data_IF_387749260864
#
_entry.id   IF_387749260864
#
_cell.length_a   1.000
_cell.length_b   1.000
_cell.length_c   1.000
_cell.angle_alpha   90.00
_cell.angle_beta   90.00
_cell.angle_gamma   90.00
#
_symmetry.space_group_name_H-M   'P 1'
#
loop_
_entity.id
_entity.type
_entity.pdbx_description
1 polymer ?
#
# COMPACT_ATOMS: atom_id res chain seq x y z
N UNK A 1 -23.45 -10.27 -7.35
CA UNK A 1 -22.62 -11.78 -6.85
C UNK A 1 -22.99 -11.02 -5.49
N UNK A 2 -23.48 -11.99 -4.41
CA UNK A 2 -23.44 -12.01 -2.87
C UNK A 2 -22.11 -11.65 -2.69
N UNK A 3 -21.90 -10.42 -1.91
CA UNK A 3 -20.31 -9.95 -0.80
C UNK A 3 -20.32 -11.00 0.22
N UNK A 4 -19.21 -11.60 0.18
CA UNK A 4 -18.54 -12.13 1.39
C UNK A 4 -18.66 -11.67 2.60
N UNK A 5 -18.94 -10.04 2.88
CA UNK A 5 -18.97 -8.99 4.05
C UNK A 5 -19.88 -8.08 3.69
N UNK A 6 -20.06 -7.11 4.52
CA UNK A 6 -20.91 -6.51 4.86
C UNK A 6 -20.17 -4.88 5.90
N UNK A 7 -19.61 -3.77 4.97
CA UNK A 7 -19.37 -3.08 5.93
C UNK A 7 -20.22 -2.18 6.98
N UNK A 8 -20.10 -1.82 8.12
CA UNK A 8 -20.66 -1.75 8.81
C UNK A 8 -20.03 -0.40 9.87
N UNK A 9 -20.67 0.71 10.26
CA UNK A 9 -20.17 1.63 10.52
C UNK A 9 -20.57 1.68 12.25
N UNK A 10 -19.64 1.67 12.37
CA UNK A 10 -19.87 2.13 14.33
C UNK A 10 -19.60 3.18 14.78
N UNK A 11 -20.39 3.68 16.27
CA UNK A 11 -19.76 5.39 16.15
C UNK A 11 -18.54 5.46 17.16
N UNK A 12 -18.37 4.31 17.84
CA UNK A 12 -17.10 3.75 18.71
C UNK A 12 -15.92 3.11 17.81
N UNK A 13 -15.04 3.75 17.64
CA UNK A 13 -13.96 2.67 16.71
C UNK A 13 -12.80 2.01 17.47
N UNK A 14 -13.28 1.83 18.56
CA UNK A 14 -12.45 0.58 19.42
C UNK A 14 -12.87 -0.43 19.46
N UNK A 15 -12.20 -1.67 18.77
CA UNK A 15 -12.52 -3.05 18.31
C UNK A 15 -12.51 -3.62 19.13
N UNK A 16 -11.85 -3.75 20.64
CA UNK A 16 -12.35 -5.04 22.21
C UNK A 16 -13.83 -4.40 22.35
N UNK A 17 -14.14 -3.06 22.07
CA UNK A 17 -15.53 -2.96 22.76
C UNK A 17 -16.55 -3.61 22.05
N UNK A 18 -16.39 -3.19 20.55
CA UNK A 18 -17.49 -3.83 19.43
C UNK A 18 -17.49 -5.17 19.63
N UNK A 19 -16.21 -5.84 19.56
CA UNK A 19 -16.21 -7.30 19.34
C UNK A 19 -17.12 -8.26 21.08
N UNK A 20 -16.58 -7.20 21.66
CA UNK A 20 -17.20 -7.44 23.17
C UNK A 20 -18.66 -7.85 23.84
N UNK A 21 -19.32 -6.51 22.85
CA UNK A 21 -20.38 -6.03 22.62
C UNK A 21 -21.66 -6.09 21.66
N UNK A 22 -21.36 -6.27 20.38
CA UNK A 22 -22.07 -6.58 19.61
C UNK A 22 -21.65 -8.49 18.70
N UNK A 23 -20.03 -8.62 18.91
CA UNK A 23 -19.79 -10.13 18.76
C UNK A 23 -19.65 -11.16 19.60
N UNK A 24 -20.27 -11.21 20.41
CA UNK A 24 -19.82 -12.23 21.75
C UNK A 24 -19.25 -13.37 21.45
N UNK A 25 -20.02 -14.30 20.33
CA UNK A 25 -19.76 -15.35 20.27
C UNK A 25 -18.05 -15.09 19.90
N UNK A 26 -17.53 -14.13 18.28
CA UNK A 26 -16.54 -14.28 17.86
C UNK A 26 -15.51 -13.93 18.80
N UNK A 27 -15.70 -13.35 20.20
CA UNK A 27 -14.88 -12.77 21.11
C UNK A 27 -14.76 -13.91 21.88
N UNK A 28 -15.61 -14.42 22.26
CA UNK A 28 -15.35 -16.16 23.27
C UNK A 28 -14.47 -16.73 22.47
N UNK A 29 -14.41 -17.24 21.08
CA UNK A 29 -13.87 -17.98 20.57
C UNK A 29 -12.19 -17.42 20.42
N UNK A 30 -12.08 -15.92 19.72
CA UNK A 30 -10.86 -15.68 20.30
C UNK A 30 -10.21 -15.77 21.16
N UNK A 31 -10.71 -15.23 21.94
CA UNK A 31 -10.07 -15.61 24.07
C UNK A 31 -9.66 -17.12 24.11
N UNK A 32 -10.72 -18.24 23.51
CA UNK A 32 -10.60 -19.44 23.50
C UNK A 32 -9.10 -19.78 23.16
N UNK A 33 -8.68 -19.28 21.66
CA UNK A 33 -7.44 -19.57 20.56
C UNK A 33 -6.62 -18.50 21.15
N UNK A 34 -6.66 -17.85 22.41
CA UNK A 34 -5.46 -16.97 22.88
C UNK A 34 -5.05 -15.86 21.53
N UNK A 35 -5.94 -15.43 20.87
CA UNK A 35 -5.88 -14.57 20.15
C UNK A 35 -5.22 -12.94 20.47
N UNK A 36 -4.67 -12.40 19.97
CA UNK A 36 -4.21 -11.19 20.77
C UNK A 36 -4.30 -9.98 19.66
N UNK A 37 -5.57 -9.34 20.23
CA UNK A 37 -6.03 -7.96 19.26
C UNK A 37 -4.12 -7.07 19.28
N UNK A 38 -3.81 -6.37 18.24
CA UNK A 38 -2.63 -5.70 18.11
C UNK A 38 -2.96 -4.14 18.00
N UNK A 39 -4.66 -4.02 17.10
CA UNK A 39 -4.61 -2.63 16.29
C UNK A 39 -6.51 -2.84 17.05
N UNK A 40 -6.43 -2.05 17.66
CA UNK A 40 -7.82 -1.54 18.33
C UNK A 40 -8.77 -0.33 17.87
N UNK A 41 -7.65 0.40 16.78
CA UNK A 41 -8.48 1.22 16.38
C UNK A 41 -8.57 1.04 14.52
N UNK A 42 -9.78 1.58 13.89
CA UNK A 42 -9.39 1.37 12.94
C UNK A 42 -10.58 2.12 11.93
N UNK A 43 -10.62 2.06 10.59
CA UNK A 43 -11.25 3.61 9.92
C UNK A 43 -12.30 2.24 9.58
N UNK A 44 -11.92 1.25 8.76
CA UNK A 44 -13.20 0.79 8.47
C UNK A 44 -13.98 -0.91 9.18
N UNK A 45 -14.62 -1.27 9.43
CA UNK A 45 -14.93 -3.12 9.67
C UNK A 45 -15.70 -3.62 8.40
N UNK A 46 -15.41 -4.59 8.43
CA UNK A 46 -16.08 -5.82 7.83
C UNK A 46 -16.56 -6.84 8.43
N UNK A 47 -17.61 -7.16 8.25
CA UNK A 47 -18.07 -8.55 8.96
C UNK A 47 -17.66 -9.42 8.05
N UNK A 48 -17.02 -10.60 8.28
CA UNK A 48 -17.22 -11.40 6.90
C UNK A 48 -18.38 -12.65 6.92
N UNK A 49 -19.23 -12.82 5.66
CA UNK A 49 -20.59 -13.46 5.68
C UNK A 49 -20.33 -14.64 5.19
N UNK A 50 -21.12 -15.69 5.79
CA UNK A 50 -20.96 -16.87 4.63
C UNK A 50 -22.68 -17.75 5.10
N UNK A 51 -22.80 -18.40 4.05
CA UNK A 51 -24.38 -18.44 3.93
C UNK A 51 -25.80 -17.68 4.81
N UNK A 52 -25.14 -16.48 5.04
CA UNK A 52 -26.01 -15.61 5.54
C UNK A 52 -25.47 -15.07 7.47
N UNK A 53 -24.70 -15.96 8.01
CA UNK A 53 -24.38 -15.76 8.64
C UNK A 53 -22.45 -14.68 9.04
N UNK A 54 -22.57 -14.26 10.01
CA UNK A 54 -21.63 -12.95 10.71
C UNK A 54 -20.26 -14.69 11.22
N UNK A 55 -19.42 -14.71 10.45
CA UNK A 55 -18.71 -15.63 10.75
C UNK A 55 -17.15 -15.52 11.23
N UNK A 56 -16.67 -13.77 11.30
CA UNK A 56 -15.60 -13.33 11.24
C UNK A 56 -15.90 -11.78 11.28
N UNK A 57 -14.68 -10.93 11.00
CA UNK A 57 -14.29 -9.76 10.75
C UNK A 57 -12.83 -9.54 10.25
N UNK A 58 -12.88 -8.84 9.76
CA UNK A 58 -11.38 -7.75 9.41
C UNK A 58 -11.65 -5.99 9.60
N UNK A 59 -10.61 -5.66 9.97
CA UNK A 59 -10.40 -4.07 9.66
C UNK A 59 -9.76 -3.57 9.13
N UNK A 60 -9.30 -2.65 8.55
CA UNK A 60 -8.98 -1.85 7.21
C UNK A 60 -8.34 -0.48 7.99
N UNK A 61 -7.18 -0.28 7.71
CA UNK A 61 -6.98 1.67 7.74
C UNK A 61 -6.44 1.93 6.35
N UNK A 62 -6.85 3.21 5.94
CA UNK A 62 -6.31 3.79 4.84
C UNK A 62 -5.02 5.53 4.80
N UNK A 63 -4.52 5.04 4.62
CA UNK A 63 -3.20 5.75 3.96
C UNK A 63 -3.41 6.51 2.88
N UNK A 64 -2.74 8.44 2.90
CA UNK A 64 -2.73 8.82 1.83
C UNK A 64 -1.02 9.22 1.70
N UNK A 65 -0.42 8.50 0.90
CA UNK A 65 0.84 8.47 0.61
C UNK A 65 1.13 8.62 -0.98
N UNK A 66 1.00 9.59 -1.90
CA UNK A 66 1.35 9.46 -3.61
C UNK A 66 -0.03 8.69 -4.12
N UNK A 67 -0.57 7.87 -3.72
CA UNK A 67 -1.90 7.02 -4.01
C UNK A 67 -2.38 6.43 -2.66
N UNK A 68 -4.02 6.42 -2.74
CA UNK A 68 -4.08 5.58 -1.23
C UNK A 68 -3.70 4.35 -1.33
N UNK A 69 -3.76 4.09 -0.21
CA UNK A 69 -3.58 2.68 0.54
C UNK A 69 -4.55 2.10 0.97
N UNK A 70 -4.58 0.90 1.19
CA UNK A 70 -5.74 -0.12 1.94
C UNK A 70 -4.74 -1.04 2.76
N UNK A 71 -4.77 -0.82 4.02
CA UNK A 71 -4.52 -1.82 4.84
C UNK A 71 -5.14 -2.64 5.55
N UNK A 72 -4.91 -3.86 5.62
CA UNK A 72 -5.27 -4.77 6.52
C UNK A 72 -4.66 -4.79 7.90
N UNK A 73 -5.40 -4.36 8.53
CA UNK A 73 -4.79 -4.48 10.44
C UNK A 73 -5.62 -5.43 11.46
N UNK A 74 -6.52 -5.82 11.41
CA UNK A 74 -7.28 -7.38 11.86
C UNK A 74 -7.74 -7.93 11.33
N UNK A 75 -7.50 -9.41 11.23
CA UNK A 75 -8.66 -10.11 10.52
C UNK A 75 -8.61 -11.44 11.51
N UNK A 76 -10.01 -11.67 11.57
CA UNK A 76 -10.40 -13.23 12.58
C UNK A 76 -11.51 -13.72 11.66
N UNK A 77 -11.37 -15.16 11.72
CA UNK A 77 -12.43 -16.25 11.20
C UNK A 77 -12.59 -17.27 12.02
N UNK A 78 -13.82 -17.80 12.65
CA UNK A 78 -14.30 -18.62 13.27
C UNK A 78 -13.83 -19.93 12.96
N UNK A 79 -12.93 -20.61 13.69
CA UNK A 79 -12.31 -21.72 13.47
C UNK A 79 -13.13 -22.62 12.35
N UNK A 80 -14.08 -23.14 12.19
CA UNK A 80 -14.97 -23.99 11.30
C UNK A 80 -15.03 -23.27 10.08
N UNK A 81 -15.32 -22.08 9.76
CA UNK A 81 -15.79 -21.54 8.54
C UNK A 81 -14.03 -21.49 7.95
N UNK A 82 -12.60 -21.20 8.40
CA UNK A 82 -11.43 -21.28 8.03
C UNK A 82 -11.59 -22.46 7.16
N UNK A 83 -10.92 -22.09 5.58
CA UNK A 83 -10.36 -23.20 4.20
C UNK A 83 -11.58 -22.76 3.04
N UNK A 84 -13.19 -22.01 3.96
CA UNK A 84 -14.38 -22.08 2.85
C UNK A 84 -13.79 -20.82 1.51
N UNK A 85 -12.52 -20.11 1.86
CA UNK A 85 -12.03 -19.42 0.80
C UNK A 85 -12.56 -17.86 1.00
N UNK A 86 -13.73 -17.77 2.15
CA UNK A 86 -13.99 -16.18 2.28
C UNK A 86 -13.01 -14.72 2.28
N UNK A 87 -12.25 -15.04 3.22
CA UNK A 87 -10.52 -14.34 2.39
C UNK A 87 -9.92 -14.08 1.65
N UNK A 88 -9.61 -14.89 0.69
CA UNK A 88 -9.58 -15.54 -0.35
C UNK A 88 -10.09 -14.33 -1.40
N UNK A 89 -10.78 -14.34 -1.48
CA UNK A 89 -12.43 -13.97 -2.63
C UNK A 89 -12.15 -12.28 -1.82
N UNK A 90 -12.27 -11.75 -0.57
CA UNK A 90 -12.19 -10.37 -0.73
C UNK A 90 -10.59 -9.76 -0.83
N UNK A 91 -9.52 -10.35 -0.36
CA UNK A 91 -8.16 -10.30 -0.89
C UNK A 91 -8.31 -10.00 -2.20
N UNK A 92 -8.77 -10.60 -3.16
CA UNK A 92 -8.81 -10.90 -4.66
C UNK A 92 -9.68 -9.63 -4.52
N UNK A 93 -10.62 -9.22 -4.44
CA UNK A 93 -11.11 -8.31 -4.78
C UNK A 93 -10.81 -6.78 -4.06
N UNK A 94 -9.81 -6.71 -3.26
CA UNK A 94 -8.90 -5.76 -2.29
C UNK A 94 -7.83 -5.79 -3.78
N UNK A 95 -7.28 -6.33 -4.51
CA UNK A 95 -6.53 -6.31 -5.30
C UNK A 95 -6.60 -6.26 -6.86
N UNK A 96 -7.69 -6.10 -7.07
CA UNK A 96 -8.32 -5.98 -8.65
C UNK A 96 -8.98 -4.46 -8.75
N UNK A 97 -8.70 -4.03 -7.27
CA UNK A 97 -9.20 -2.73 -7.60
C UNK A 97 -8.75 -1.41 -7.71
N UNK A 98 -7.69 -0.77 -8.58
CA UNK A 98 -6.84 -0.41 -9.43
C UNK A 98 -6.48 0.97 -8.93
N UNK A 99 -7.59 1.69 -8.02
CA UNK A 99 -7.34 2.95 -7.33
C UNK A 99 -6.76 2.66 -6.13
N UNK A 100 -6.26 1.54 -5.70
CA UNK A 100 -6.09 0.77 -4.26
C UNK A 100 -5.02 0.28 -4.02
N UNK A 101 -3.92 0.79 -3.47
CA UNK A 101 -2.68 -0.13 -3.50
C UNK A 101 -2.84 -1.08 -1.94
N UNK A 102 -2.97 -2.51 -2.03
CA UNK A 102 -3.50 -3.15 -1.03
C UNK A 102 -2.37 -3.63 -0.25
N UNK A 103 -1.88 -3.76 1.35
CA UNK A 103 -0.89 -4.05 1.96
C UNK A 103 -1.76 -4.67 3.32
N UNK A 104 -0.72 -5.22 4.26
CA UNK A 104 -0.69 -5.89 5.20
C UNK A 104 -0.30 -5.65 6.34
N UNK A 105 -0.15 -5.02 7.83
CA UNK A 105 0.31 -4.37 8.89
C UNK A 105 0.82 -6.03 9.43
N UNK A 106 1.70 -5.90 9.20
CA UNK A 106 2.62 -6.92 10.52
C UNK A 106 2.20 -8.65 10.35
N UNK A 107 2.06 -9.34 9.11
CA UNK A 107 1.17 -10.11 9.03
C UNK A 107 1.53 -11.21 9.83
N UNK A 108 0.95 -12.14 10.36
CA UNK A 108 1.52 -13.33 11.09
C UNK A 108 1.50 -14.66 10.60
N UNK A 109 2.39 -15.71 10.89
CA UNK A 109 3.14 -16.87 10.15
C UNK A 109 1.26 -17.44 9.53
N UNK A 110 0.01 -17.20 10.25
CA UNK A 110 -0.97 -18.21 9.57
C UNK A 110 -1.16 -17.48 8.23
N UNK A 111 -1.34 -16.62 8.21
CA UNK A 111 -1.21 -15.00 7.23
C UNK A 111 -0.32 -15.40 5.91
N UNK A 112 0.76 -15.39 6.35
CA UNK A 112 1.87 -15.98 5.52
C UNK A 112 1.78 -17.37 4.32
N UNK A 113 0.91 -18.10 5.08
CA UNK A 113 0.55 -19.77 4.91
C UNK A 113 -0.37 -19.57 4.17
N UNK A 114 -1.69 -18.65 4.35
CA UNK A 114 -2.52 -18.59 3.65
C UNK A 114 -2.28 -17.95 2.27
N UNK A 115 -1.13 -16.33 1.86
CA UNK A 115 -0.62 -16.23 0.83
C UNK A 115 0.36 -17.64 -0.14
N UNK A 116 0.69 -18.03 0.28
CA UNK A 116 1.70 -19.74 0.17
C UNK A 116 0.69 -20.80 -0.77
N UNK A 117 -0.80 -20.74 0.01
CA UNK A 117 -1.71 -21.54 -0.85
C UNK A 117 -1.95 -21.10 -0.92
N UNK A 118 -2.11 -19.99 -1.78
CA UNK A 118 -3.27 -19.17 -2.62
C UNK A 118 -2.14 -18.25 -3.52
N UNK A 119 -0.74 -19.10 -3.84
CA UNK A 119 -0.16 -18.43 -4.61
C UNK A 119 0.28 -16.94 -4.76
N UNK A 120 -0.03 -15.91 -3.95
CA UNK A 120 0.23 -14.86 -3.58
C UNK A 120 1.84 -14.82 -2.88
N UNK A 121 2.59 -15.81 -2.01
CA UNK A 121 3.36 -15.51 -2.13
C UNK A 121 4.38 -16.62 -2.42
N UNK A 122 5.30 -16.52 -2.60
CA UNK A 122 6.55 -17.48 -3.01
C UNK A 122 7.61 -17.91 -1.65
N UNK A 123 7.85 -19.16 -1.31
CA UNK A 123 9.22 -20.07 -0.60
C UNK A 123 10.40 -19.58 -1.27
N UNK A 124 11.52 -18.76 -1.04
CA UNK A 124 12.72 -18.88 -1.83
C UNK A 124 13.88 -19.17 -1.06
N UNK A 125 13.48 -19.67 -0.11
CA UNK A 125 14.51 -20.34 1.06
C UNK A 125 13.59 -20.86 2.27
N UNK A 126 14.29 -22.08 2.71
CA UNK A 126 13.35 -22.71 4.06
C UNK A 126 12.70 -21.95 4.97
N UNK A 127 13.08 -20.77 5.58
CA UNK A 127 12.40 -20.16 6.37
C UNK A 127 12.23 -18.68 5.84
N UNK A 128 12.21 -18.16 4.49
CA UNK A 128 12.38 -17.22 3.59
C UNK A 128 11.53 -17.28 2.83
N UNK A 129 10.44 -16.31 2.91
CA UNK A 129 9.03 -15.83 2.22
C UNK A 129 9.23 -14.62 1.55
N UNK A 130 8.89 -14.15 0.35
CA UNK A 130 8.77 -13.44 -0.72
C UNK A 130 7.26 -13.21 -1.21
N UNK A 131 6.56 -11.75 -0.94
CA UNK A 131 5.11 -11.75 -0.78
C UNK A 131 5.26 -10.71 -2.09
N UNK A 132 4.10 -11.14 -2.80
CA UNK A 132 3.24 -10.26 -4.14
C UNK A 132 2.61 -8.83 -3.08
N UNK A 133 2.03 -9.62 -1.96
CA UNK A 133 1.17 -8.02 -1.27
C UNK A 133 1.96 -7.96 0.05
N UNK A 134 2.58 -6.65 -0.65
CA UNK A 134 3.46 -5.51 0.69
C UNK A 134 2.87 -5.58 2.06
N UNK A 135 3.68 -5.60 3.06
CA UNK A 135 3.58 -5.48 4.06
C UNK A 135 3.74 -3.99 4.34
N UNK A 136 3.01 -3.32 5.17
CA UNK A 136 3.34 -2.10 5.98
C UNK A 136 3.61 -2.58 7.69
N UNK A 137 4.45 -2.06 8.00
CA UNK A 137 5.13 -1.53 9.40
C UNK A 137 5.33 0.13 10.11
N UNK A 138 5.14 0.33 11.00
CA UNK A 138 5.41 1.63 11.76
C UNK A 138 6.95 1.89 12.19
N UNK A 139 7.96 2.90 12.22
CA UNK A 139 9.10 2.68 13.17
C UNK A 139 9.15 2.27 14.12
N UNK A 140 8.25 2.53 15.26
CA UNK A 140 7.80 1.89 16.17
C UNK A 140 7.78 0.13 16.26
N UNK A 141 7.40 -0.82 15.27
CA UNK A 141 7.33 -1.56 15.20
C UNK A 141 8.71 -2.39 14.59
N UNK A 142 10.07 -2.17 14.53
CA UNK A 142 10.99 -2.46 14.32
C UNK A 142 11.36 -3.43 15.22
N UNK A 143 11.87 -4.48 15.07
CA UNK A 143 13.00 -5.07 16.02
C UNK A 143 13.93 -4.29 15.92
N UNK A 144 14.53 -4.75 17.66
CA UNK A 144 16.41 -4.54 17.68
C UNK A 144 16.42 -5.06 18.99
N UNK A 145 17.73 -5.79 18.84
CA UNK A 145 18.15 -6.44 20.05
C UNK A 145 19.51 -5.73 20.46
N UNK A 146 20.52 -5.98 21.69
CA UNK A 146 21.46 -5.90 22.07
C UNK A 146 22.41 -6.41 20.81
N UNK A 147 22.32 -7.40 20.19
CA UNK A 147 23.35 -7.67 19.00
C UNK A 147 23.46 -6.86 17.92
N UNK A 148 22.25 -6.36 17.28
CA UNK A 148 22.15 -5.56 15.95
C UNK A 148 21.86 -4.37 16.12
N UNK A 149 21.30 -3.72 17.36
CA UNK A 149 20.85 -2.35 17.96
C UNK A 149 21.98 -1.31 17.29
N UNK A 150 23.29 -1.80 16.94
CA UNK A 150 24.37 -0.57 16.14
C UNK A 150 23.81 -0.69 15.15
N UNK A 151 23.37 -1.68 14.48
CA UNK A 151 23.18 -1.04 12.95
C UNK A 151 22.20 -0.26 12.65
N UNK A 152 21.27 0.18 13.90
CA UNK A 152 20.00 1.07 13.82
C UNK A 152 20.40 2.80 14.03
N UNK A 153 19.55 3.69 13.93
CA UNK A 153 19.87 5.28 13.82
C UNK A 153 19.05 5.03 15.07
N UNK A 154 19.10 6.06 16.28
CA UNK A 154 18.35 6.42 17.14
C UNK A 154 17.08 6.97 16.69
N UNK A 155 15.35 6.54 16.79
CA UNK A 155 14.74 7.21 16.53
C UNK A 155 14.58 8.83 16.96
N UNK A 156 14.45 9.48 15.78
CA UNK A 156 13.83 10.66 16.07
C UNK A 156 12.46 10.61 16.19
N UNK A 157 11.56 11.72 17.01
CA UNK A 157 10.34 11.94 16.48
C UNK A 157 9.34 11.48 15.64
N UNK A 158 9.72 11.82 14.23
CA UNK A 158 9.26 11.60 13.18
C UNK A 158 9.25 10.53 12.47
N UNK A 159 10.35 9.50 12.98
CA UNK A 159 10.43 8.13 12.04
C UNK A 159 9.61 7.15 12.96
N UNK A 160 8.69 7.33 13.87
CA UNK A 160 7.84 6.95 14.83
C UNK A 160 6.21 6.60 14.33
N UNK A 161 6.23 7.46 12.77
CA UNK A 161 4.71 7.91 12.30
C UNK A 161 5.37 7.55 10.60
N UNK A 162 6.60 7.03 10.29
CA UNK A 162 7.07 6.88 9.01
C UNK A 162 6.38 5.35 8.79
N UNK A 163 5.68 5.31 7.78
CA UNK A 163 5.52 4.15 7.31
C UNK A 163 6.60 3.32 6.06
N UNK A 164 7.04 2.02 6.41
CA UNK A 164 7.97 1.16 6.05
C UNK A 164 6.94 0.00 5.27
N UNK A 165 7.96 -0.21 4.25
CA UNK A 165 7.31 -1.18 2.94
C UNK A 165 8.09 -2.59 3.00
N UNK A 166 7.57 -3.93 3.36
CA UNK A 166 8.40 -4.65 3.59
C UNK A 166 7.61 -6.03 2.27
N UNK A 167 8.39 -6.86 1.52
CA UNK A 167 7.68 -7.69 1.12
C UNK A 167 8.61 -8.81 1.60
N UNK A 168 9.63 -9.25 2.33
CA UNK A 168 10.16 -10.63 3.26
C UNK A 168 9.55 -10.95 4.17
N UNK A 169 9.33 -12.73 5.03
CA UNK A 169 9.07 -12.40 5.80
C UNK A 169 9.82 -13.78 6.13
N UNK A 170 10.16 -13.97 7.23
CA UNK A 170 11.15 -15.20 7.55
C UNK A 170 10.33 -15.80 9.04
N UNK A 171 9.91 -17.09 8.61
CA UNK A 171 9.07 -17.81 9.11
C UNK A 171 9.35 -18.17 10.62
N UNK A 172 11.23 -18.68 10.79
CA UNK A 172 11.60 -19.03 12.12
C UNK A 172 11.54 -17.72 13.52
N UNK A 173 11.63 -16.80 12.57
CA UNK A 173 11.45 -15.72 13.51
C UNK A 173 9.94 -14.78 13.80
N UNK A 174 8.89 -15.52 12.84
CA UNK A 174 7.68 -14.58 12.26
C UNK A 174 7.74 -13.21 12.36
N UNK A 175 8.64 -12.57 11.92
CA UNK A 175 8.61 -11.21 11.03
C UNK A 175 8.81 -10.92 9.73
N UNK A 176 7.93 -9.95 9.22
CA UNK A 176 8.58 -8.93 8.00
C UNK A 176 9.99 -8.71 8.18
N UNK A 177 10.39 -8.58 6.74
CA UNK A 177 12.22 -7.88 6.73
C UNK A 177 11.88 -7.25 5.30
N UNK A 178 12.80 -5.80 5.01
CA UNK A 178 13.30 -5.15 3.67
C UNK A 178 14.20 -4.58 4.23
N UNK A 179 14.81 -3.90 2.91
CA UNK A 179 15.88 -2.72 3.11
C UNK A 179 15.16 -1.28 3.58
N UNK A 180 16.14 -0.44 3.94
CA UNK A 180 15.78 0.62 4.46
C UNK A 180 15.97 1.90 2.90
N UNK A 181 15.80 2.04 2.04
CA UNK A 181 16.73 2.77 0.89
C UNK A 181 16.85 4.14 1.42
N UNK A 182 15.90 4.75 2.15
CA UNK A 182 16.33 6.06 2.56
C UNK A 182 17.45 6.53 3.92
N UNK A 183 17.98 5.49 4.27
CA UNK A 183 18.93 5.11 5.69
C UNK A 183 18.11 6.24 6.71
N UNK A 184 16.70 5.72 6.62
CA UNK A 184 15.80 6.90 8.29
C UNK A 184 16.16 6.09 9.26
N UNK A 185 16.14 4.58 9.19
CA UNK A 185 16.26 3.73 10.47
C UNK A 185 17.45 3.05 10.40
N UNK A 186 17.51 2.68 9.60
CA UNK A 186 19.44 1.64 9.28
C UNK A 186 20.51 2.32 8.89
N UNK A 187 21.81 2.15 9.86
CA UNK A 187 22.71 2.74 8.99
C UNK A 187 23.38 3.00 7.77
N UNK A 188 22.93 2.02 6.97
CA UNK A 188 23.27 0.88 5.80
C UNK A 188 21.98 0.52 4.94
N UNK A 189 21.87 1.11 3.60
CA UNK A 189 21.02 1.00 3.04
C UNK A 189 20.60 -0.39 2.31
N UNK A 190 22.21 -0.96 2.74
CA UNK A 190 21.93 -2.94 2.01
C UNK A 190 21.90 -3.53 3.73
N UNK A 191 21.41 -3.19 5.09
CA UNK A 191 21.26 -3.70 5.75
C UNK A 191 19.33 -3.82 6.31
N UNK A 192 19.19 -5.40 6.43
CA UNK A 192 17.71 -5.82 6.67
C UNK A 192 17.04 -5.42 8.08
N UNK A 193 16.39 -4.47 8.06
CA UNK A 193 15.06 -4.33 9.05
C UNK A 193 14.46 -5.61 9.80
N UNK A 194 13.87 -5.81 10.28
CA UNK A 194 12.70 -6.46 10.68
C UNK A 194 12.02 -5.80 11.34
N UNK A 195 10.64 -6.71 11.49
CA UNK A 195 9.24 -6.07 12.02
C UNK A 195 9.39 -7.19 13.90
N UNK A 196 8.55 -6.69 14.64
CA UNK A 196 8.47 -7.26 15.59
C UNK A 196 7.18 -8.41 15.09
N UNK A 197 7.28 -9.36 15.40
CA UNK A 197 6.19 -10.73 15.19
C UNK A 197 4.75 -10.17 15.94
N UNK A 198 3.77 -10.60 15.85
CA UNK A 198 2.52 -10.58 16.15
C UNK A 198 3.03 -11.15 17.51
N UNK A 199 2.09 -10.63 18.76
CA UNK A 199 1.87 -11.05 20.11
C UNK A 199 1.74 -12.59 20.09
N UNK A 200 0.58 -13.10 19.63
CA UNK A 200 0.43 -14.31 19.32
C UNK A 200 1.06 -15.09 19.05
N UNK A 201 1.70 -14.69 17.76
CA UNK A 201 3.04 -15.65 17.15
C UNK A 201 4.18 -16.01 18.37
N UNK A 202 4.35 -14.65 18.91
CA UNK A 202 5.35 -14.38 19.68
C UNK A 202 5.28 -15.84 21.30
N UNK A 203 4.35 -15.73 21.41
CA UNK A 203 3.80 -16.85 22.46
C UNK A 203 3.85 -18.20 22.04
N UNK A 204 2.71 -18.43 20.85
CA UNK A 204 2.54 -19.38 20.05
C UNK A 204 3.94 -20.10 19.79
N UNK A 205 4.82 -19.75 19.47
CA UNK A 205 6.28 -20.40 18.62
C UNK A 205 7.51 -19.81 19.58
N UNK A 206 7.20 -19.36 21.00
CA UNK A 206 8.11 -18.86 21.95
C UNK A 206 9.21 -18.41 21.65
N UNK A 207 9.27 -16.74 20.71
CA UNK A 207 10.43 -16.47 19.43
C UNK A 207 10.96 -15.54 20.46
N UNK A 208 10.89 -15.15 21.64
CA UNK A 208 11.51 -14.46 22.46
C UNK A 208 12.96 -15.05 22.64
N UNK A 209 13.76 -16.41 22.64
CA UNK A 209 14.71 -17.13 22.58
C UNK A 209 15.41 -16.55 21.24
N UNK A 210 15.08 -17.14 20.31
CA UNK A 210 15.62 -17.13 18.91
C UNK A 210 15.99 -14.91 18.69
N UNK A 211 15.03 -14.63 18.87
CA UNK A 211 14.93 -12.99 18.60
C UNK A 211 16.47 -12.08 19.38
N UNK A 212 16.18 -12.83 20.98
CA UNK A 212 17.57 -12.43 21.50
C UNK A 212 18.76 -13.02 20.37
N UNK A 213 18.70 -13.91 20.39
CA UNK A 213 20.18 -14.46 19.50
C UNK A 213 20.28 -14.06 17.91
N UNK A 214 19.00 -13.41 17.74
CA UNK A 214 19.51 -12.47 16.30
C UNK A 214 20.58 -11.70 16.41
N UNK A 215 21.48 -11.99 15.46
CA UNK A 215 23.06 -11.19 14.83
C UNK A 215 22.83 -10.81 13.78
N UNK A 216 24.33 -9.85 13.81
CA UNK A 216 24.55 -9.31 12.04
C UNK A 216 25.13 -10.39 11.38
N UNK A 217 25.66 -11.59 11.88
CA UNK A 217 26.06 -12.39 10.33
C UNK A 217 24.55 -13.19 10.13
N UNK A 218 23.61 -13.68 11.04
CA UNK A 218 22.51 -13.51 10.51
C UNK A 218 21.41 -13.72 9.91
N UNK A 219 21.48 -12.00 10.26
CA UNK A 219 20.92 -10.69 9.07
C UNK A 219 21.53 -10.77 7.65
N UNK A 220 22.85 -10.85 7.58
CA UNK A 220 23.44 -10.85 6.38
C UNK A 220 23.11 -12.19 5.66
N UNK A 221 23.10 -13.36 5.94
CA UNK A 221 22.65 -14.47 5.61
C UNK A 221 21.51 -14.39 5.05
N UNK A 222 20.42 -13.90 5.86
CA UNK A 222 19.36 -13.69 5.28
C UNK A 222 18.93 -13.32 3.75
N UNK A 223 19.46 -11.80 4.10
CA UNK A 223 19.99 -10.67 3.06
C UNK A 223 20.69 -11.17 1.84
N UNK A 224 21.41 -11.88 1.59
CA UNK A 224 22.05 -12.96 0.91
C UNK A 224 21.01 -13.73 0.45
N UNK A 225 20.82 -14.83 1.01
CA UNK A 225 19.83 -15.42 0.49
C UNK A 225 18.46 -15.39 -0.51
N UNK A 226 17.92 -13.88 0.62
CA UNK A 226 17.08 -13.45 -0.42
C UNK A 226 17.41 -12.76 -1.78
N UNK A 227 18.33 -11.97 -1.97
CA UNK A 227 19.05 -11.19 -2.85
C UNK A 227 19.52 -12.67 -4.32
N UNK A 228 19.90 -13.77 -3.64
CA UNK A 228 20.31 -14.35 -5.04
C UNK A 228 19.00 -14.69 -5.59
N UNK A 229 18.32 -15.02 -4.95
CA UNK A 229 16.71 -15.26 -5.74
C UNK A 229 16.14 -13.88 -6.55
N UNK A 230 16.55 -13.36 -6.03
CA UNK A 230 15.88 -11.99 -6.94
C UNK A 230 15.03 -12.19 -8.42
N UNK A 231 15.85 -12.65 -9.25
CA UNK A 231 15.08 -12.66 -10.49
C UNK A 231 14.09 -13.88 -10.67
N UNK A 232 14.29 -14.54 -9.55
CA UNK A 232 12.46 -15.45 -9.33
C UNK A 232 11.59 -14.83 -9.09
N UNK A 233 11.60 -14.12 -7.96
CA UNK A 233 11.01 -12.81 -6.81
C UNK A 233 10.34 -12.40 -8.39
N UNK A 234 11.25 -11.66 -8.89
CA UNK A 234 10.19 -10.97 -10.40
C UNK A 234 9.72 -11.73 -10.85
N UNK A 235 9.94 -12.45 -11.35
CA UNK A 235 9.42 -13.74 -12.35
C UNK A 235 8.11 -13.82 -11.85
N UNK A 236 8.23 -14.31 -10.65
CA UNK A 236 6.69 -14.47 -9.68
C UNK A 236 6.07 -13.52 -9.43
N UNK A 237 6.59 -12.04 -9.28
CA UNK A 237 5.46 -10.75 -9.06
C UNK A 237 4.66 -10.58 -10.31
N UNK A 238 5.71 -10.70 -11.13
CA UNK A 238 4.67 -10.13 -12.86
C UNK A 238 3.63 -11.47 -13.30
N UNK A 239 4.22 -12.34 -13.10
CA UNK A 239 2.82 -14.06 -13.06
C UNK A 239 1.95 -13.55 -12.35
N UNK A 240 1.92 -13.21 -11.11
CA UNK A 240 0.91 -12.95 -10.13
C UNK A 240 0.48 -11.71 -10.56
N UNK A 241 0.67 -10.51 -11.09
CA UNK A 241 -0.17 -9.45 -10.94
C UNK A 241 -0.43 -9.82 -12.91
N UNK A 242 -0.40 -10.10 -13.84
CA UNK A 242 -0.92 -10.58 -15.00
C UNK A 242 -1.50 -11.74 -14.37
N UNK A 243 -1.96 -12.49 -13.71
CA UNK A 243 -2.87 -13.23 -13.53
C UNK A 243 -3.96 -12.30 -12.75
N UNK A 244 -3.85 -11.95 -11.85
CA UNK A 244 -4.87 -9.95 -11.40
C UNK A 244 -4.97 -9.77 -12.46
N UNK A 245 -4.35 -9.12 -13.30
CA UNK A 245 -5.11 -7.97 -14.26
C UNK A 245 -5.63 -8.62 -15.51
N UNK A 246 -5.42 -9.82 -15.69
CA UNK A 246 -6.15 -10.66 -16.42
C UNK A 246 -7.78 -11.06 -16.53
N UNK A 247 -7.72 -10.89 -15.08
CA UNK A 247 -9.39 -10.57 -14.57
C UNK A 247 -10.16 -9.83 -14.56
N UNK A 248 -9.25 -8.32 -15.10
CA UNK A 248 -10.45 -6.86 -14.68
C UNK A 248 -9.95 -6.40 -16.40
N UNK A 249 -10.31 -7.22 -17.87
CA UNK A 249 -10.63 -6.88 -18.63
C UNK A 249 -12.53 -6.20 -18.84
N UNK A 250 -13.16 -6.13 -17.85
CA UNK A 250 -14.63 -5.28 -17.42
C UNK A 250 -14.63 -4.46 -16.53
N UNK A 251 -14.78 -3.39 -16.84
CA UNK A 251 -15.14 -2.48 -15.89
C UNK A 251 -14.10 -1.40 -15.46
N UNK A 252 -14.00 -0.08 -15.85
CA UNK A 252 -13.45 1.18 -15.06
C UNK A 252 -13.96 1.78 -14.08
N UNK A 253 -14.21 1.82 -13.03
CA UNK A 253 -15.19 2.71 -12.23
C UNK A 253 -14.16 3.85 -12.02
N UNK A 254 -13.85 5.16 -12.36
CA UNK A 254 -13.12 6.02 -11.51
C UNK A 254 -14.07 6.97 -10.70
N UNK A 255 -13.95 6.72 -9.51
CA UNK A 255 -14.69 7.92 -8.47
C UNK A 255 -14.32 7.97 -7.34
N UNK A 256 -14.27 9.13 -6.53
CA UNK A 256 -13.47 9.14 -5.17
C UNK A 256 -15.00 10.25 -4.64
N UNK A 257 -16.00 9.61 -3.90
CA UNK A 257 -16.77 10.50 -3.12
C UNK A 257 -18.54 10.39 -4.45
N UNK A 258 -19.44 10.81 -3.74
CA UNK A 258 -20.56 11.26 -4.23
C UNK A 258 -21.28 11.72 -5.58
N UNK A 259 -20.27 11.63 -6.43
CA UNK A 259 -20.29 11.92 -7.84
C UNK A 259 -19.86 11.16 -8.74
N UNK A 260 -20.78 10.06 -9.50
CA UNK A 260 -20.32 9.50 -10.20
C UNK A 260 -20.60 9.73 -11.78
N UNK A 261 -19.36 10.46 -12.14
CA UNK A 261 -18.81 11.03 -13.58
C UNK A 261 -19.34 9.86 -14.64
N UNK A 262 -19.67 9.52 -15.22
CA UNK A 262 -20.54 8.59 -16.39
C UNK A 262 -20.29 9.26 -17.78
N UNK A 263 -19.00 9.20 -18.17
CA UNK A 263 -18.02 9.92 -19.25
C UNK A 263 -18.45 8.75 -20.59
N UNK A 264 -19.32 9.51 -21.43
CA UNK A 264 -19.94 8.04 -22.33
C UNK A 264 -18.90 8.03 -23.41
N UNK A 265 -18.05 8.59 -23.59
CA UNK A 265 -16.75 8.62 -24.68
C UNK A 265 -14.96 8.55 -24.58
N UNK A 266 -14.78 7.78 -23.20
CA UNK A 266 -13.52 7.35 -23.13
C UNK A 266 -13.12 5.61 -23.72
N UNK A 267 -12.15 5.23 -24.44
CA UNK A 267 -11.87 4.07 -24.48
C UNK A 267 -11.58 2.93 -23.21
N UNK A 268 -11.48 2.03 -22.86
CA UNK A 268 -11.06 1.59 -21.90
C UNK A 268 -9.42 2.55 -21.92
N UNK A 269 -8.35 2.28 -22.31
CA UNK A 269 -7.18 2.83 -22.50
C UNK A 269 -6.84 4.01 -22.39
N UNK A 270 -7.88 4.97 -22.22
CA UNK A 270 -7.76 6.35 -22.64
C UNK A 270 -7.22 7.17 -20.59
N UNK A 271 -7.85 6.62 -19.76
CA UNK A 271 -7.38 6.65 -18.39
C UNK A 271 -6.37 6.33 -17.97
N UNK A 272 -5.44 5.51 -18.62
CA UNK A 272 -3.91 5.04 -18.45
C UNK A 272 -2.63 5.80 -19.41
N UNK A 273 -3.28 6.51 -19.94
CA UNK A 273 -2.70 7.17 -21.32
C UNK A 273 -2.71 8.26 -20.77
N UNK A 274 -3.55 9.18 -19.98
CA UNK A 274 -3.55 9.93 -19.31
C UNK A 274 -3.12 10.31 -18.44
N UNK A 275 -2.83 9.35 -17.33
CA UNK A 275 -1.97 9.41 -16.30
C UNK A 275 -0.70 9.13 -16.35
N UNK A 276 0.11 8.40 -17.49
CA UNK A 276 1.12 8.26 -18.03
C UNK A 276 1.45 9.75 -18.54
N UNK A 277 0.69 10.07 -19.39
CA UNK A 277 0.97 11.31 -20.04
C UNK A 277 1.05 12.35 -18.96
N UNK A 278 0.20 12.40 -18.12
CA UNK A 278 0.54 13.66 -16.63
C UNK A 278 2.02 13.34 -16.01
N UNK A 279 1.96 12.18 -15.58
CA UNK A 279 3.01 11.83 -15.11
C UNK A 279 4.64 11.80 -16.04
N UNK A 280 4.45 12.10 -17.18
CA UNK A 280 5.65 12.13 -18.32
C UNK A 280 6.04 13.22 -18.60
N UNK A 281 4.58 14.43 -18.14
CA UNK A 281 4.69 15.50 -18.65
C UNK A 281 5.30 16.44 -16.80
N UNK A 282 5.09 16.07 -16.28
CA UNK A 282 5.89 16.36 -14.78
C UNK A 282 6.84 16.49 -14.68
N UNK A 283 7.31 15.05 -14.98
CA UNK A 283 8.56 14.25 -15.14
C UNK A 283 9.47 15.58 -15.89
N UNK A 284 9.24 15.68 -16.86
CA UNK A 284 9.75 16.52 -17.77
C UNK A 284 9.45 18.31 -17.59
N UNK A 285 9.12 18.05 -16.05
CA UNK A 285 8.99 19.90 -15.91
C UNK A 285 7.79 20.88 -16.54
N UNK A 286 6.70 20.50 -17.28
CA UNK A 286 6.25 20.26 -18.11
C UNK A 286 4.35 21.26 -17.03
N UNK A 287 4.68 20.64 -16.03
CA UNK A 287 3.39 20.76 -15.18
C UNK A 287 4.09 20.91 -14.20
N UNK A 288 3.48 22.00 -13.08
CA UNK A 288 3.45 22.06 -11.81
C UNK A 288 2.99 20.87 -10.88
N UNK A 289 2.80 20.50 -9.13
CA UNK A 289 2.32 19.91 -8.56
C UNK A 289 0.97 20.30 -8.78
N UNK A 290 0.87 21.57 -8.52
CA UNK A 290 -0.57 22.50 -8.46
C UNK A 290 -1.64 22.34 -9.57
N UNK A 291 -1.17 21.80 -10.68
CA UNK A 291 -1.46 21.68 -11.96
C UNK A 291 -1.64 20.29 -12.89
N UNK A 292 -1.14 19.47 -12.06
CA UNK A 292 -1.62 17.99 -12.45
C UNK A 292 -2.56 17.45 -12.31
N UNK A 293 -3.57 17.92 -11.21
CA UNK A 293 -5.11 17.90 -11.25
C UNK A 293 -5.97 18.60 -12.14
N UNK A 294 -6.00 19.76 -12.61
CA UNK A 294 -6.14 20.47 -13.93
C UNK A 294 -5.68 20.24 -14.88
N UNK A 295 -4.41 19.00 -14.97
CA UNK A 295 -4.40 18.44 -16.07
C UNK A 295 -5.24 17.59 -16.67
N UNK A 296 -5.00 16.68 -15.92
CA UNK A 296 -5.62 14.97 -15.47
C UNK A 296 -6.69 15.51 -15.64
N UNK A 297 -7.93 16.46 -15.23
CA UNK A 297 -9.44 17.13 -15.46
C UNK A 297 -9.38 17.26 -17.14
N UNK A 298 -8.21 18.26 -17.84
CA UNK A 298 -8.40 18.52 -18.75
C UNK A 298 -8.35 17.46 -19.69
N UNK A 299 -7.47 16.58 -19.81
CA UNK A 299 -7.44 15.59 -20.91
C UNK A 299 -8.52 14.71 -20.50
N UNK A 300 -9.23 13.93 -19.45
CA UNK A 300 -10.26 13.59 -19.68
C UNK A 300 -11.48 14.46 -20.24
N UNK A 301 -11.45 15.25 -20.16
CA UNK A 301 -12.60 16.17 -21.15
C UNK A 301 -12.25 16.12 -22.49
N UNK A 302 -10.93 15.93 -23.10
CA UNK A 302 -10.15 16.61 -24.52
C UNK A 302 -9.51 15.21 -24.91
N UNK A 303 -9.59 13.91 -24.74
CA UNK A 303 -8.58 13.02 -25.37
C UNK A 303 -8.01 13.27 -26.44
N UNK A 304 -8.22 14.12 -27.09
CA UNK A 304 -7.39 14.18 -28.58
C UNK A 304 -5.94 14.80 -28.03
N UNK A 305 -5.60 15.51 -27.03
CA UNK A 305 -4.54 16.10 -26.98
C UNK A 305 -3.39 15.23 -25.98
N UNK A 306 -3.96 14.02 -25.62
CA UNK A 306 -3.26 13.09 -24.88
C UNK A 306 -1.97 12.74 -26.01
N UNK A 307 -1.88 12.25 -26.73
CA UNK A 307 -0.52 12.57 -27.31
C UNK A 307 -0.25 13.85 -27.97
N UNK A 308 -0.47 14.60 -27.60
CA UNK A 308 -0.28 16.00 -28.61
C UNK A 308 0.94 16.72 -27.99
N UNK A 309 2.17 16.17 -28.45
CA UNK A 309 3.71 16.73 -28.41
C UNK A 309 3.69 18.38 -28.78
N UNK A 310 3.66 19.39 -28.11
CA UNK A 310 3.78 20.81 -28.68
C UNK A 310 5.51 21.05 -28.34
N UNK A 311 5.84 21.64 -29.17
CA UNK A 311 7.01 22.10 -28.82
C UNK A 311 7.26 23.83 -28.41
N UNK A 312 7.22 24.00 -27.39
CA UNK A 312 7.26 25.05 -26.94
C UNK A 312 8.64 25.62 -26.33
N UNK A 313 9.22 26.43 -27.03
CA UNK A 313 10.37 27.53 -26.70
C UNK A 313 10.10 27.95 -25.51
N UNK A 314 10.02 27.79 -24.42
CA UNK A 314 9.11 28.39 -22.87
C UNK A 314 10.16 30.02 -22.32
N UNK A 315 10.90 30.12 -23.53
CA UNK A 315 11.98 31.38 -23.44
C UNK A 315 11.01 33.27 -23.63
N UNK A 316 9.81 32.86 -24.59
CA UNK A 316 9.28 34.17 -24.88
C UNK A 316 8.27 33.97 -24.04
N UNK A 317 7.51 35.06 -24.09
CA UNK A 317 6.38 35.46 -23.22
C UNK A 317 5.12 35.09 -23.75
N UNK A 318 4.15 34.41 -23.62
CA UNK A 318 2.77 34.12 -24.12
C UNK A 318 1.77 35.12 -23.85
N UNK A 319 0.87 35.18 -24.72
CA UNK A 319 -0.56 36.41 -24.57
C UNK A 319 -1.66 35.20 -24.18
N UNK A 320 -1.11 34.12 -24.65
CA UNK A 320 -2.32 33.05 -24.53
C UNK A 320 -1.50 31.45 -24.44
N UNK A 321 -2.22 30.75 -23.87
CA UNK A 321 -1.89 29.32 -23.71
C UNK A 321 -1.33 28.72 -24.55
N UNK A 322 -0.39 28.36 -24.72
CA UNK A 322 0.21 27.57 -26.26
C UNK A 322 -0.38 25.83 -26.41
N UNK A 323 -1.27 25.63 -25.36
CA UNK A 323 -1.50 24.32 -25.63
C UNK A 323 -3.62 24.66 -25.53
N UNK A 324 -4.19 25.78 -24.82
CA UNK A 324 -5.77 25.49 -25.08
C UNK A 324 -6.30 27.39 -25.78
N UNK A 325 -5.06 27.55 -25.75
CA UNK A 325 -5.13 29.17 -26.78
C UNK A 325 -6.43 30.02 -25.42
N UNK A 326 -6.30 29.61 -24.53
CA UNK A 326 -7.01 30.47 -23.48
C UNK A 326 -6.00 31.56 -23.01
N UNK A 327 -6.47 33.30 -23.11
CA UNK A 327 -5.74 34.23 -22.57
C UNK A 327 -5.12 33.87 -21.31
N UNK A 328 -3.46 34.02 -21.10
CA UNK A 328 -2.80 33.90 -19.77
C UNK A 328 -2.90 35.47 -18.95
N UNK A 329 -2.88 35.06 -17.67
CA UNK A 329 -2.49 36.15 -16.89
C UNK A 329 -1.28 35.89 -16.03
N UNK A 330 -1.27 36.35 -14.99
CA UNK A 330 0.44 36.40 -14.25
C UNK A 330 0.91 35.10 -13.13
N UNK A 331 0.10 34.12 -13.95
CA UNK A 331 -0.19 32.96 -12.84
C UNK A 331 0.95 31.97 -13.63
N UNK A 332 1.64 30.57 -12.81
CA UNK A 332 3.10 29.96 -13.01
C UNK A 332 2.65 28.92 -14.43
N UNK A 333 0.77 28.74 -14.19
CA UNK A 333 0.34 27.66 -15.03
C UNK A 333 -0.82 27.93 -15.53
N UNK A 334 -1.16 27.23 -17.04
CA UNK A 334 -2.44 27.69 -17.19
C UNK A 334 -3.78 26.91 -16.29
N UNK A 335 -4.63 27.77 -16.04
CA UNK A 335 -5.98 27.51 -15.26
C UNK A 335 -6.82 26.77 -15.68
N UNK A 336 -6.92 26.62 -17.03
CA UNK A 336 -7.88 25.42 -18.28
C UNK A 336 -7.01 24.29 -18.26
N UNK A 337 -5.69 24.41 -18.86
CA UNK A 337 -5.00 23.23 -18.74
C UNK A 337 -4.27 22.62 -18.40
N UNK A 338 -3.99 23.30 -17.46
CA UNK A 338 -2.40 22.92 -16.89
C UNK A 338 -1.44 23.08 -16.62
N UNK A 339 -1.09 23.56 -18.20
CA UNK A 339 -0.06 23.57 -19.05
C UNK A 339 1.06 24.62 -18.16
N UNK A 340 1.95 23.97 -17.93
CA UNK A 340 3.18 25.53 -17.54
C UNK A 340 3.23 26.07 -18.20
N UNK A 341 3.91 27.48 -17.88
CA UNK A 341 3.72 28.88 -18.68
C UNK A 341 5.29 29.29 -18.18
N UNK A 342 6.39 28.77 -17.79
CA UNK A 342 7.44 29.27 -17.24
C UNK A 342 8.33 27.87 -17.32
N UNK A 343 9.87 27.86 -17.49
CA UNK A 343 10.30 27.23 -16.91
C UNK A 343 10.31 26.85 -15.79
N UNK A 344 10.01 25.65 -15.31
CA UNK A 344 9.98 25.35 -13.66
C UNK A 344 11.86 24.77 -13.10
N UNK A 345 12.29 25.02 -12.37
CA UNK A 345 13.42 24.64 -12.06
C UNK A 345 13.42 23.44 -11.02
N UNK A 346 13.74 22.40 -11.03
CA UNK A 346 14.00 21.67 -10.16
C UNK A 346 13.96 21.53 -8.49
N UNK A 347 14.64 22.66 -7.79
CA UNK A 347 14.40 23.30 -7.05
C UNK A 347 13.10 24.37 -6.37
N UNK A 348 12.89 24.31 -6.99
CA UNK A 348 11.16 25.33 -7.04
C UNK A 348 9.97 23.62 -6.99
N UNK A 349 9.95 22.94 -7.78
CA UNK A 349 9.51 21.85 -8.08
C UNK A 349 9.31 20.93 -6.44
N UNK A 350 10.51 20.87 -5.96
CA UNK A 350 11.13 20.53 -4.90
C UNK A 350 10.65 20.97 -3.63
N UNK A 351 10.25 22.17 -3.80
CA UNK A 351 10.06 23.52 -2.11
C UNK A 351 8.42 23.47 -2.94
N UNK A 352 8.16 23.10 -3.75
CA UNK A 352 6.22 23.12 -3.81
C UNK A 352 5.70 21.80 -3.10
N UNK A 353 6.62 20.98 -3.84
CA UNK A 353 6.28 19.61 -2.90
C UNK A 353 6.38 19.69 -1.15
N UNK A 354 7.76 20.35 -0.99
CA UNK A 354 7.68 19.93 0.39
C UNK A 354 6.60 21.38 1.47
N UNK A 355 5.66 22.07 0.25
CA UNK A 355 4.95 22.74 0.83
C UNK A 355 4.15 22.86 0.93
N UNK A 356 3.24 21.69 0.48
CA UNK A 356 2.05 20.90 0.17
C UNK A 356 2.14 19.64 1.19
N UNK A 357 2.97 18.99 1.43
CA UNK A 357 3.31 18.34 2.90
C UNK A 357 3.81 19.34 3.75
N UNK A 358 2.11 20.02 4.20
CA UNK A 358 2.70 20.65 6.18
C UNK A 358 3.02 19.67 6.81
N UNK A 359 4.37 19.56 7.09
CA UNK A 359 5.01 18.97 8.05
C UNK A 359 4.95 19.79 9.46
#
# INVERSE_FOLDING_TARGET
MQKNYKIVDFNDKILSNILKNEYPDIFAQMNKEDYILEYDSFVEFRELIYEGDTVGFLTLDYFMNSKFLSCLNECYILPEYRGKGILFKIIKELLEEDSLRFYVRRPNQAFINFLLKHDLALKVAPDIISSHIKFIIKGEEIYSNKNIKRLYRKPNSNSSELIYYMAGFHMGLCSSFGVDPLTEIVKDNNTLMFSLPRKTDLKKFNLRKKLKTLSVNKINEIHYEYAIHNDMISEFNKSVSSRINENNDDVLIIGHGEETLIFENLKPNDAVRIDHAVEEEFRNSNLTYSSCETRFEYLLNHPEYIDKRIDVNLTEGFDSCPFCGVSLGDEPYCKTCGQALKPISLKSMFNEVIKNFKL
#
